data_IF_563676808165
#
_entry.id   IF_563676808165
#
_cell.length_a   1.000
_cell.length_b   1.000
_cell.length_c   1.000
_cell.angle_alpha   90.00
_cell.angle_beta   90.00
_cell.angle_gamma   90.00
#
_symmetry.space_group_name_H-M   'P 1'
#
loop_
_entity.id
_entity.type
_entity.pdbx_description
1 polymer ?
#
# COMPACT_ATOMS: atom_id res chain seq x y z
N UNK A 1 13.79 -23.00 -4.82
CA UNK A 1 12.44 -23.27 -6.21
C UNK A 1 12.15 -21.76 -5.74
N UNK A 2 12.75 -20.57 -5.63
CA UNK A 2 12.09 -19.47 -5.37
C UNK A 2 13.29 -18.21 -5.65
N UNK A 3 13.26 -18.27 -7.02
CA UNK A 3 14.12 -17.38 -7.79
C UNK A 3 13.41 -16.70 -9.18
N UNK A 4 12.87 -17.48 -9.29
CA UNK A 4 12.03 -16.95 -11.02
C UNK A 4 10.78 -16.03 -10.93
N UNK A 5 10.21 -16.68 -9.51
CA UNK A 5 9.06 -15.59 -9.66
C UNK A 5 8.96 -13.78 -9.24
N UNK A 6 9.83 -13.78 -8.89
CA UNK A 6 9.96 -12.31 -8.39
C UNK A 6 10.22 -11.53 -9.82
N UNK A 7 10.24 -12.12 -10.99
CA UNK A 7 10.51 -10.92 -12.20
C UNK A 7 9.04 -11.13 -13.16
N UNK A 8 8.13 -12.28 -12.64
CA UNK A 8 6.60 -12.32 -13.12
C UNK A 8 5.51 -11.85 -11.55
N UNK A 9 6.18 -12.04 -10.61
CA UNK A 9 5.31 -11.58 -9.47
C UNK A 9 5.30 -9.72 -9.10
N UNK A 10 5.03 -9.11 -10.49
CA UNK A 10 4.87 -7.67 -10.53
C UNK A 10 4.69 -6.84 -8.92
N UNK A 11 5.22 -5.95 -9.07
CA UNK A 11 5.40 -5.06 -7.84
C UNK A 11 4.20 -4.88 -6.42
N UNK A 12 3.10 -5.40 -7.20
CA UNK A 12 1.89 -4.84 -6.59
C UNK A 12 1.81 -5.94 -5.45
N UNK A 13 2.50 -7.41 -5.34
CA UNK A 13 2.05 -8.37 -4.46
C UNK A 13 2.94 -8.49 -3.18
N UNK A 14 4.04 -7.51 -2.99
CA UNK A 14 4.62 -7.19 -2.11
C UNK A 14 4.39 -5.83 -1.46
N UNK A 15 4.02 -4.66 -2.20
CA UNK A 15 3.53 -3.50 -1.76
C UNK A 15 3.10 -3.56 -0.44
N UNK A 16 1.59 -4.49 -0.35
CA UNK A 16 0.64 -4.67 0.59
C UNK A 16 1.23 -5.16 1.74
N UNK A 17 2.22 -6.14 2.00
CA UNK A 17 3.00 -7.05 3.14
C UNK A 17 4.24 -6.14 3.57
N UNK A 18 4.68 -5.07 2.84
CA UNK A 18 5.61 -4.09 3.38
C UNK A 18 4.76 -2.96 4.16
N UNK A 19 3.71 -2.65 3.43
CA UNK A 19 3.09 -1.29 3.93
C UNK A 19 2.42 -1.82 5.45
N UNK A 20 1.78 -3.10 5.50
CA UNK A 20 1.59 -3.37 6.39
C UNK A 20 2.24 -3.70 7.75
N UNK A 21 3.67 -4.34 7.38
CA UNK A 21 5.01 -4.18 8.42
C UNK A 21 5.19 -2.52 8.78
N UNK A 22 5.08 -1.92 8.11
CA UNK A 22 5.66 -0.73 8.60
C UNK A 22 4.49 -0.21 9.60
N UNK A 23 2.75 -0.13 9.15
CA UNK A 23 1.96 0.22 9.71
C UNK A 23 1.82 -0.22 11.09
N UNK A 24 2.42 -1.76 10.98
CA UNK A 24 2.27 -2.46 12.30
C UNK A 24 3.71 -2.04 13.48
N UNK A 25 4.69 -1.48 12.23
CA UNK A 25 5.50 -0.81 13.69
C UNK A 25 5.21 0.74 14.11
N UNK A 26 4.51 1.64 13.18
CA UNK A 26 4.41 2.56 13.65
C UNK A 26 3.26 3.05 14.81
N UNK A 27 2.14 1.69 14.68
CA UNK A 27 1.54 1.41 15.88
C UNK A 27 1.77 1.00 17.12
N UNK A 28 2.76 0.08 16.94
CA UNK A 28 3.89 -0.46 18.20
C UNK A 28 4.58 0.88 18.84
N UNK A 29 4.58 1.74 17.97
CA UNK A 29 5.38 3.03 18.83
C UNK A 29 4.34 3.96 19.05
N UNK A 30 3.37 3.70 19.05
CA UNK A 30 1.39 4.99 19.12
C UNK A 30 1.73 5.72 18.48
N UNK A 31 2.36 5.90 17.43
CA UNK A 31 2.24 6.44 15.69
C UNK A 31 1.15 6.38 14.88
N UNK A 32 -0.21 7.16 14.66
CA UNK A 32 -1.24 7.00 14.08
C UNK A 32 -0.72 6.75 12.51
N UNK A 33 -0.53 5.64 11.60
CA UNK A 33 0.03 6.10 10.66
C UNK A 33 -1.31 5.49 9.68
N UNK A 34 -1.62 5.68 8.77
CA UNK A 34 -2.69 5.34 7.98
C UNK A 34 -2.41 4.21 6.56
N UNK A 35 -3.11 3.09 6.84
CA UNK A 35 -2.71 2.39 5.46
C UNK A 35 -3.67 2.86 4.64
N UNK A 36 -2.65 3.14 3.31
CA UNK A 36 -3.82 3.24 2.21
C UNK A 36 -3.81 2.09 1.15
N UNK A 37 -4.69 2.13 0.20
CA UNK A 37 -4.54 1.02 -0.46
C UNK A 37 -4.85 1.76 -2.10
N UNK A 38 -4.66 1.82 -2.98
CA UNK A 38 -4.84 2.18 -4.38
C UNK A 38 -4.69 1.52 -5.57
N UNK A 39 -5.84 1.56 -6.34
CA UNK A 39 -5.52 0.59 -7.71
C UNK A 39 -5.60 1.92 -8.78
N UNK A 40 -5.03 1.57 -10.15
CA UNK A 40 -4.69 2.05 -10.93
C UNK A 40 -5.18 1.26 -12.17
N UNK A 41 -6.25 1.26 -12.98
CA UNK A 41 -7.07 0.99 -14.06
C UNK A 41 -5.90 1.57 -15.49
N UNK A 42 -5.42 1.03 -16.55
CA UNK A 42 -5.59 1.23 -17.79
C UNK A 42 -5.93 0.43 -18.42
N UNK A 43 -6.13 1.19 -19.48
CA UNK A 43 -6.79 0.25 -20.93
C UNK A 43 -6.45 -1.14 -20.78
N UNK A 44 -5.14 -1.53 -20.50
CA UNK A 44 -4.90 -3.02 -20.29
C UNK A 44 -4.09 -3.52 -19.07
N UNK A 45 -4.39 -2.58 -17.70
CA UNK A 45 -3.76 -3.27 -17.13
C UNK A 45 -4.41 -2.76 -15.25
N UNK A 46 -4.85 -3.84 -14.84
CA UNK A 46 -4.87 -3.34 -13.28
C UNK A 46 -3.92 -3.41 -12.58
N UNK A 47 -3.42 -2.47 -12.13
CA UNK A 47 -2.38 -2.29 -10.93
C UNK A 47 -2.99 -1.81 -9.11
N UNK A 48 -2.62 -2.74 -7.98
CA UNK A 48 -2.29 -2.17 -7.15
C UNK A 48 -1.49 -1.61 -6.15
N UNK A 49 -1.61 -0.89 -5.45
CA UNK A 49 -0.94 -0.55 -4.64
C UNK A 49 -1.04 -0.24 -2.93
N UNK A 50 0.04 -0.62 -2.33
CA UNK A 50 -0.37 0.13 -0.95
C UNK A 50 0.90 0.77 -0.21
N UNK A 51 0.59 1.94 0.67
CA UNK A 51 1.61 2.86 1.20
C UNK A 51 1.26 3.45 2.39
N UNK A 52 1.58 3.78 3.20
CA UNK A 52 1.56 4.31 4.60
C UNK A 52 1.71 5.67 4.40
N UNK A 53 0.32 6.38 5.03
CA UNK A 53 0.11 8.03 5.08
C UNK A 53 0.62 8.41 6.41
N UNK A 54 1.03 9.28 6.84
CA UNK A 54 1.35 10.21 8.53
C UNK A 54 1.78 11.37 8.11
N UNK A 55 0.76 12.13 8.31
CA UNK A 55 0.75 13.52 8.76
C UNK A 55 1.12 14.37 7.37
N UNK A 56 0.21 14.12 6.26
CA UNK A 56 0.50 14.40 4.80
C UNK A 56 2.19 13.47 3.92
N UNK A 57 2.57 12.91 4.70
CA UNK A 57 3.51 12.52 4.16
C UNK A 57 3.44 10.77 4.41
N UNK A 58 4.40 10.83 2.91
CA UNK A 58 3.93 9.20 2.21
C UNK A 58 5.58 8.59 2.65
N UNK A 59 5.43 7.45 3.72
CA UNK A 59 5.74 6.52 4.27
C UNK A 59 6.17 5.26 3.51
N UNK A 60 7.77 4.65 3.21
CA UNK A 60 8.05 3.66 2.66
C UNK A 60 7.67 3.46 0.79
N UNK A 61 7.14 4.54 0.26
CA UNK A 61 7.06 4.64 -1.24
C UNK A 61 7.26 6.47 -1.51
N UNK A 62 7.07 6.60 -2.67
CA UNK A 62 7.14 7.79 -3.60
C UNK A 62 5.77 8.74 -3.24
N UNK A 63 6.40 9.91 -3.08
CA UNK A 63 5.19 11.59 -2.66
C UNK A 63 4.13 11.51 -3.94
N UNK A 64 4.17 11.00 -4.82
CA UNK A 64 3.72 11.29 -6.12
C UNK A 64 2.83 10.13 -6.20
N UNK A 65 3.16 9.06 -5.59
CA UNK A 65 2.06 7.71 -5.03
C UNK A 65 0.64 8.22 -5.26
N UNK A 66 0.25 8.80 -4.58
CA UNK A 66 -0.79 9.60 -4.06
C UNK A 66 -1.60 10.10 -5.60
N UNK A 67 -1.00 10.79 -6.52
CA UNK A 67 -1.38 11.14 -7.71
C UNK A 67 -1.54 10.34 -8.65
N UNK A 68 -0.50 8.66 -8.64
CA UNK A 68 -1.09 7.71 -9.52
C UNK A 68 -1.64 6.75 -9.54
N UNK A 69 -2.70 6.18 -8.18
CA UNK A 69 -3.48 5.39 -8.18
C UNK A 69 -4.50 6.31 -7.36
N UNK A 70 -5.66 5.84 -8.59
CA UNK A 70 -7.42 6.20 -6.91
C UNK A 70 -7.35 5.26 -6.02
N UNK A 71 -7.58 6.37 -4.72
CA UNK A 71 -7.58 5.61 -3.57
C UNK A 71 -9.24 5.25 -2.87
N UNK A 72 -9.09 4.59 -2.29
CA UNK A 72 -10.29 4.05 -1.61
C UNK A 72 -10.69 5.56 -0.77
N UNK A 73 -11.25 6.00 -0.50
CA UNK A 73 -12.05 7.35 0.17
C UNK A 73 -12.73 7.07 1.67
N UNK A 74 -12.88 5.53 2.08
CA UNK A 74 -13.19 4.92 3.22
C UNK A 74 -11.83 4.04 3.89
N UNK A 75 -11.57 4.15 4.96
CA UNK A 75 -10.97 3.44 5.94
C UNK A 75 -11.68 2.62 5.74
N UNK A 76 -11.32 1.26 5.68
CA UNK A 76 -11.97 -0.49 5.60
C UNK A 76 -11.73 -0.62 7.35
N UNK A 77 -12.73 -0.51 7.76
CA UNK A 77 -13.02 -0.43 9.50
C UNK A 77 -12.72 -2.55 9.54
N UNK A 78 -11.88 -2.98 9.96
CA UNK A 78 -11.67 -4.31 10.03
C UNK A 78 -12.67 -4.99 11.52
N UNK A 79 -13.06 -4.07 12.09
CA UNK A 79 -13.77 -4.42 13.70
C UNK A 79 -15.03 -4.65 13.42
N UNK A 80 -15.79 -5.06 11.84
CA UNK A 80 -16.61 -5.70 11.91
C UNK A 80 -17.15 -6.92 11.36
N UNK A 81 -15.78 -8.10 11.24
CA UNK A 81 -15.62 -9.72 11.33
C UNK A 81 -15.31 -10.66 12.23
#
# INVERSE_FOLDING_TARGET
MVQLATKYCQPWANCLKKSLVLWSLLRAQGIDGQLRIGVRQDTQKFEAHAWVEWQDFILGDRQDVRKQFAMFDRPIDISSL
#
